data_IF_277203990805
#
_entry.id   IF_277203990805
#
_cell.length_a   1.000
_cell.length_b   1.000
_cell.length_c   1.000
_cell.angle_alpha   90.00
_cell.angle_beta   90.00
_cell.angle_gamma   90.00
#
_symmetry.space_group_name_H-M   'P 1'
#
loop_
_entity.id
_entity.type
_entity.pdbx_description
1 polymer ?
#
# COMPACT_ATOMS: atom_id res chain seq x y z
N UNK A 1 3.32 -57.92 35.23
CA UNK A 1 3.74 -56.66 33.86
C UNK A 1 5.62 -57.24 33.69
N UNK A 2 5.81 -58.10 33.30
CA UNK A 2 7.42 -58.03 32.48
C UNK A 2 8.31 -56.80 32.49
N UNK A 3 8.97 -56.31 33.63
CA UNK A 3 9.96 -55.04 33.44
C UNK A 3 10.81 -55.05 32.78
N UNK A 4 11.50 -53.98 32.24
CA UNK A 4 12.18 -53.77 31.11
C UNK A 4 13.33 -54.15 31.46
N UNK A 5 13.83 -55.16 30.53
CA UNK A 5 15.40 -55.75 30.47
C UNK A 5 16.52 -54.92 30.92
N UNK A 6 17.53 -55.12 31.03
CA UNK A 6 18.80 -54.02 31.38
C UNK A 6 19.44 -53.46 30.43
N UNK A 7 19.24 -54.21 29.00
CA UNK A 7 19.81 -53.21 27.55
C UNK A 7 18.57 -52.20 27.28
N UNK A 8 17.45 -52.29 27.86
CA UNK A 8 16.30 -51.44 27.03
C UNK A 8 16.45 -49.89 28.33
N UNK A 9 16.51 -50.43 29.40
CA UNK A 9 17.04 -49.60 30.69
C UNK A 9 18.21 -48.63 30.58
N UNK A 10 19.08 -49.28 29.78
CA UNK A 10 20.22 -48.82 29.22
C UNK A 10 20.03 -47.89 28.34
N UNK A 11 19.68 -48.01 27.20
CA UNK A 11 18.86 -47.70 26.55
C UNK A 11 18.06 -46.53 26.37
N UNK A 12 17.28 -46.33 27.05
CA UNK A 12 16.06 -45.12 27.76
C UNK A 12 16.94 -44.36 28.59
N UNK A 13 17.78 -44.44 29.45
CA UNK A 13 18.48 -43.86 30.03
C UNK A 13 19.31 -43.02 29.12
N UNK A 14 20.59 -43.66 27.89
CA UNK A 14 21.22 -43.08 27.14
C UNK A 14 19.97 -42.31 26.35
N UNK A 15 18.71 -42.25 25.94
CA UNK A 15 17.97 -41.16 24.99
C UNK A 15 17.54 -40.20 26.02
N UNK A 16 17.09 -40.52 27.22
CA UNK A 16 16.62 -39.76 28.32
C UNK A 16 17.56 -38.37 28.61
N UNK A 17 19.09 -39.19 28.49
CA UNK A 17 20.37 -38.10 28.73
C UNK A 17 20.57 -37.07 27.50
N UNK A 18 20.43 -37.56 26.02
CA UNK A 18 20.62 -36.88 25.30
C UNK A 18 18.83 -36.11 25.01
N UNK A 19 17.81 -36.41 24.89
CA UNK A 19 16.66 -35.53 25.43
C UNK A 19 16.75 -34.39 26.17
N UNK A 20 17.99 -34.20 27.25
CA UNK A 20 17.60 -33.59 28.25
C UNK A 20 18.81 -32.74 27.55
N UNK A 21 19.53 -32.91 26.82
CA UNK A 21 20.99 -31.81 26.42
C UNK A 21 20.49 -30.93 24.90
N UNK A 22 20.08 -31.89 24.21
CA UNK A 22 18.76 -31.46 23.00
C UNK A 22 17.74 -30.18 23.39
N UNK A 23 17.13 -30.32 25.00
CA UNK A 23 16.22 -29.61 25.17
C UNK A 23 16.96 -28.24 25.89
N UNK A 24 18.01 -28.32 26.17
CA UNK A 24 18.78 -27.69 26.64
C UNK A 24 19.30 -26.69 25.60
N UNK A 25 19.84 -27.08 24.45
CA UNK A 25 20.47 -26.32 23.50
C UNK A 25 19.15 -25.89 22.55
N UNK A 26 17.91 -26.44 22.79
CA UNK A 26 16.78 -25.17 22.40
C UNK A 26 16.48 -24.35 23.07
N UNK A 27 17.38 -23.72 24.78
CA UNK A 27 16.87 -22.78 24.74
C UNK A 27 17.84 -22.10 24.28
N UNK A 28 16.96 -20.81 23.13
CA UNK A 28 17.75 -19.82 22.62
C UNK A 28 18.20 -18.66 23.19
N UNK A 29 19.79 -19.06 23.10
CA UNK A 29 20.88 -17.86 23.55
C UNK A 29 20.52 -16.61 23.70
N UNK A 30 20.69 -15.52 24.86
CA UNK A 30 20.39 -14.24 23.90
C UNK A 30 20.90 -13.45 22.98
N UNK A 31 21.97 -14.42 21.50
CA UNK A 31 22.67 -14.23 21.15
C UNK A 31 21.83 -14.45 19.74
N UNK A 32 20.73 -14.28 19.27
CA UNK A 32 20.15 -14.35 18.14
C UNK A 32 20.94 -13.82 17.35
N UNK A 33 20.94 -13.47 15.49
CA UNK A 33 21.74 -12.56 14.71
C UNK A 33 20.67 -11.43 14.70
N UNK A 34 20.74 -10.35 15.91
CA UNK A 34 20.05 -9.24 15.37
C UNK A 34 20.38 -8.47 14.26
N UNK A 35 19.43 -8.47 13.41
CA UNK A 35 19.42 -7.78 12.37
C UNK A 35 19.45 -6.58 12.82
N UNK A 36 20.51 -6.08 12.73
CA UNK A 36 21.16 -5.02 12.68
C UNK A 36 20.14 -3.52 12.40
N UNK A 37 19.10 -2.85 13.38
CA UNK A 37 18.48 -2.33 12.61
C UNK A 37 18.93 -1.12 11.93
N UNK A 38 18.24 -0.49 10.62
CA UNK A 38 18.39 -0.13 9.44
C UNK A 38 18.43 1.08 9.83
N UNK A 39 19.93 1.91 9.35
CA UNK A 39 19.95 3.37 9.69
C UNK A 39 19.06 4.43 9.80
N UNK A 40 18.65 4.84 10.93
CA UNK A 40 17.75 6.51 10.65
C UNK A 40 18.12 7.28 9.68
N UNK A 41 17.31 8.07 8.44
CA UNK A 41 17.54 8.75 7.84
C UNK A 41 18.15 9.98 8.54
N UNK A 42 18.71 10.77 7.42
CA UNK A 42 19.44 11.95 8.66
C UNK A 42 18.17 12.94 9.29
N UNK A 43 16.49 13.14 8.68
CA UNK A 43 15.94 14.14 9.18
C UNK A 43 15.45 13.27 10.41
N UNK A 44 14.95 11.71 10.93
CA UNK A 44 15.02 10.91 11.60
C UNK A 44 15.76 11.11 13.08
N UNK A 45 17.09 10.90 12.42
CA UNK A 45 18.27 10.74 13.27
C UNK A 45 18.03 12.61 14.09
N UNK A 46 18.11 13.67 13.50
CA UNK A 46 17.57 14.98 13.96
C UNK A 46 16.53 14.91 14.97
N UNK A 47 15.35 14.35 14.28
CA UNK A 47 14.01 14.00 15.05
C UNK A 47 14.32 13.13 16.39
N UNK A 48 14.99 11.69 16.39
CA UNK A 48 15.22 11.39 17.58
C UNK A 48 16.25 12.11 18.27
N UNK A 49 17.05 12.84 18.22
CA UNK A 49 18.09 13.29 19.11
C UNK A 49 17.41 14.53 19.75
N UNK A 50 16.79 15.47 19.05
CA UNK A 50 15.65 16.49 19.53
C UNK A 50 14.74 16.15 20.58
N UNK A 51 14.42 15.18 20.15
CA UNK A 51 13.43 14.25 21.62
C UNK A 51 13.78 13.00 22.52
N UNK A 52 14.95 13.19 22.16
CA UNK A 52 15.77 12.56 23.31
C UNK A 52 16.12 13.30 24.71
N UNK A 53 16.06 14.93 24.81
CA UNK A 53 14.87 15.55 26.23
C UNK A 53 13.49 15.21 26.20
N UNK A 54 12.34 14.40 26.41
CA UNK A 54 11.58 14.79 26.77
C UNK A 54 10.79 15.49 27.15
N UNK A 55 10.82 16.68 26.99
CA UNK A 55 10.28 17.60 27.54
C UNK A 55 9.01 17.73 26.56
N UNK A 56 7.89 18.97 27.32
CA UNK A 56 6.34 18.65 26.97
C UNK A 56 6.56 19.55 25.25
N UNK A 57 6.78 20.68 25.68
CA UNK A 57 7.01 21.39 24.15
C UNK A 57 7.72 20.54 23.13
N UNK A 58 8.54 20.30 23.25
CA UNK A 58 8.95 19.48 22.07
C UNK A 58 8.25 18.07 21.78
N UNK A 59 7.89 17.41 22.48
CA UNK A 59 6.80 16.48 22.20
C UNK A 59 5.06 17.09 21.44
N UNK A 60 5.20 18.32 21.73
CA UNK A 60 4.01 19.18 21.17
C UNK A 60 4.16 19.82 19.53
N UNK A 61 5.34 20.38 19.79
CA UNK A 61 6.30 20.55 18.41
C UNK A 61 6.36 19.33 16.91
N UNK A 62 6.67 18.35 17.66
CA UNK A 62 6.79 17.40 16.71
C UNK A 62 5.29 16.82 16.29
N UNK A 63 4.44 16.56 17.16
CA UNK A 63 2.92 16.51 17.10
C UNK A 63 2.69 17.50 16.11
N UNK A 64 2.66 18.67 16.17
CA UNK A 64 2.35 19.39 15.01
C UNK A 64 2.56 19.51 13.62
N UNK A 65 4.16 19.33 13.40
CA UNK A 65 4.87 18.70 12.63
C UNK A 65 4.09 17.71 11.85
N UNK A 66 4.12 16.55 12.80
CA UNK A 66 3.51 15.05 12.01
C UNK A 66 2.08 15.81 11.52
N UNK A 67 1.47 16.30 11.98
CA UNK A 67 0.08 17.02 11.56
C UNK A 67 -0.22 17.75 10.19
N UNK A 68 0.86 18.52 10.12
CA UNK A 68 1.18 19.31 9.49
C UNK A 68 1.54 18.71 7.62
N UNK A 69 2.83 17.77 8.38
CA UNK A 69 2.66 17.07 6.80
C UNK A 69 1.94 16.02 6.61
N UNK A 70 1.09 14.99 7.26
CA UNK A 70 -0.09 14.65 6.85
C UNK A 70 -1.16 15.81 5.94
N UNK A 71 -1.48 16.60 6.43
CA UNK A 71 -2.60 18.11 5.98
C UNK A 71 -1.71 17.82 4.62
N UNK A 72 -0.71 18.70 3.93
CA UNK A 72 -0.08 18.58 2.90
C UNK A 72 -0.05 17.45 2.16
N UNK A 73 0.70 16.27 2.25
CA UNK A 73 0.56 15.06 1.45
C UNK A 73 -0.84 14.40 1.22
N UNK A 74 -1.96 14.48 2.23
CA UNK A 74 -3.24 13.11 2.26
C UNK A 74 -4.22 14.48 1.99
N UNK A 75 -4.41 15.60 1.93
CA UNK A 75 -5.69 16.58 1.57
C UNK A 75 -4.98 17.60 0.75
N UNK A 76 -3.81 18.26 0.55
CA UNK A 76 -3.52 19.54 -0.31
C UNK A 76 -3.02 19.22 -1.55
N UNK A 77 -2.40 18.15 -1.75
CA UNK A 77 -1.69 17.77 -2.74
C UNK A 77 -2.75 16.94 -3.75
N UNK A 78 -3.17 16.12 -2.95
CA UNK A 78 -4.86 15.32 -3.69
C UNK A 78 -5.84 16.03 -4.72
N UNK A 79 -6.17 17.47 -3.39
CA UNK A 79 -7.11 18.13 -3.69
C UNK A 79 -6.37 19.05 -4.66
N UNK A 80 -5.32 19.29 -4.62
CA UNK A 80 -4.81 20.34 -5.80
C UNK A 80 -5.08 19.60 -7.24
N UNK A 81 -4.61 18.33 -7.16
CA UNK A 81 -3.98 17.59 -8.61
C UNK A 81 -6.23 16.93 -9.05
N UNK A 82 -7.00 17.14 -8.06
CA UNK A 82 -8.50 16.55 -8.63
C UNK A 82 -8.74 17.85 -9.24
N UNK A 83 -8.92 19.14 -8.33
CA UNK A 83 -8.82 20.43 -9.00
C UNK A 83 -7.94 20.45 -10.22
N UNK A 84 -6.95 20.52 -10.69
CA UNK A 84 -6.17 20.00 -12.01
C UNK A 84 -6.80 19.43 -12.78
N UNK A 85 -7.16 18.66 -12.50
CA UNK A 85 -7.99 16.92 -13.07
C UNK A 85 -9.52 18.32 -14.03
N UNK A 86 -9.92 18.28 -12.98
CA UNK A 86 -11.69 18.56 -13.60
C UNK A 86 -11.34 20.27 -14.08
N UNK A 87 -10.65 20.76 -14.10
CA UNK A 87 -9.85 22.11 -14.76
C UNK A 87 -10.04 21.40 -16.36
N UNK A 88 -8.88 20.59 -16.62
CA UNK A 88 -8.56 20.55 -17.77
C UNK A 88 -9.40 19.35 -18.85
N UNK A 89 -9.48 18.13 -17.67
CA UNK A 89 -9.81 17.06 -18.39
C UNK A 89 -11.82 16.66 -18.44
N UNK A 90 -12.05 17.13 -17.68
CA UNK A 90 -13.74 17.27 -17.11
C UNK A 90 -14.23 18.55 -18.00
N UNK A 91 -13.91 20.00 -17.65
CA UNK A 91 -14.33 20.89 -18.27
C UNK A 91 -14.11 20.91 -20.31
N UNK A 92 -12.97 20.48 -20.82
CA UNK A 92 -12.73 20.20 -21.88
C UNK A 92 -13.39 19.32 -22.65
N UNK A 93 -13.51 18.40 -21.61
CA UNK A 93 -15.12 17.16 -22.75
C UNK A 93 -16.66 18.06 -22.14
N UNK A 94 -16.56 18.53 -21.27
CA UNK A 94 -17.98 19.10 -21.56
C UNK A 94 -18.66 20.00 -22.39
N UNK A 95 -17.45 20.72 -22.57
CA UNK A 95 -17.60 21.94 -23.60
C UNK A 95 -17.80 21.43 -25.13
N UNK A 96 -17.28 20.40 -25.61
CA UNK A 96 -17.96 19.33 -26.85
C UNK A 96 -19.06 19.17 -26.28
N UNK A 97 -19.97 18.81 -25.43
CA UNK A 97 -21.53 18.25 -25.39
C UNK A 97 -22.26 19.69 -24.80
N UNK A 98 -22.02 20.26 -24.28
CA UNK A 98 -22.56 21.87 -23.77
C UNK A 98 -22.44 22.52 -25.18
N UNK A 99 -21.75 22.79 -26.40
CA UNK A 99 -21.85 23.33 -27.38
C UNK A 99 -23.47 23.28 -28.27
N UNK A 100 -24.21 22.20 -27.33
CA UNK A 100 -24.91 22.09 -28.54
C UNK A 100 -26.77 22.91 -27.81
N UNK A 101 -26.31 23.17 -26.59
CA UNK A 101 -28.11 23.95 -26.26
C UNK A 101 -27.90 25.37 -26.18
N UNK A 102 -27.51 25.74 -27.20
CA UNK A 102 -28.03 27.39 -28.11
C UNK A 102 -28.78 27.50 -28.70
N UNK A 103 -29.81 26.86 -29.51
CA UNK A 103 -30.41 26.48 -30.52
C UNK A 103 -31.76 25.25 -30.33
N UNK A 104 -32.08 25.25 -29.32
CA UNK A 104 -33.39 24.32 -29.41
C UNK A 104 -34.26 24.75 -28.55
N UNK A 105 -34.92 25.75 -28.01
CA UNK A 105 -36.21 25.99 -27.58
C UNK A 105 -37.16 26.00 -28.74
N UNK A 106 -38.31 24.80 -28.63
CA UNK A 106 -39.08 24.63 -29.46
C UNK A 106 -39.06 23.52 -30.59
N UNK A 107 -39.42 22.36 -30.02
CA UNK A 107 -40.22 20.98 -30.70
C UNK A 107 -38.99 19.72 -30.93
N UNK A 108 -38.42 19.19 -30.12
CA UNK A 108 -38.79 17.84 -29.49
C UNK A 108 -38.66 17.11 -28.26
N UNK A 109 -39.29 16.79 -27.49
CA UNK A 109 -39.49 16.16 -26.49
C UNK A 109 -40.04 14.38 -26.41
N UNK A 110 -38.66 13.90 -27.41
CA UNK A 110 -39.37 12.26 -28.34
C UNK A 110 -37.83 11.68 -28.77
N UNK A 111 -36.69 12.48 -29.20
CA UNK A 111 -36.06 11.96 -30.00
C UNK A 111 -34.33 11.87 -29.69
N UNK A 112 -34.29 11.85 -28.28
CA UNK A 112 -32.84 11.84 -28.10
C UNK A 112 -32.54 10.41 -27.20
N UNK A 113 -33.32 9.50 -27.30
CA UNK A 113 -33.73 7.82 -26.07
C UNK A 113 -33.12 7.09 -26.88
N UNK A 114 -32.98 7.11 -28.24
CA UNK A 114 -32.90 6.18 -29.23
C UNK A 114 -31.50 5.95 -29.54
N UNK A 115 -30.86 6.89 -30.05
CA UNK A 115 -30.23 6.88 -30.72
C UNK A 115 -28.52 6.78 -30.01
N UNK A 116 -28.61 6.48 -28.27
CA UNK A 116 -26.93 6.37 -27.63
C UNK A 116 -26.95 5.09 -27.48
N UNK A 117 -27.65 3.75 -27.47
CA UNK A 117 -27.75 2.32 -27.66
C UNK A 117 -27.73 2.18 -28.52
N UNK A 118 -27.50 2.63 -29.76
CA UNK A 118 -27.41 1.93 -31.22
C UNK A 118 -25.45 2.13 -31.58
N UNK A 119 -25.24 2.63 -30.63
CA UNK A 119 -23.66 3.28 -30.82
C UNK A 119 -22.70 2.35 -29.90
N UNK A 120 -23.38 1.79 -29.19
CA UNK A 120 -22.37 0.58 -27.99
C UNK A 120 -21.76 -0.58 -29.22
N UNK A 121 -23.09 -0.94 -29.81
CA UNK A 121 -23.21 -2.15 -30.77
C UNK A 121 -22.17 -2.23 -31.54
N UNK A 122 -21.45 -1.22 -32.49
CA UNK A 122 -20.28 -1.16 -33.78
C UNK A 122 -18.77 -1.02 -33.68
N UNK A 123 -17.89 -1.35 -32.12
CA UNK A 123 -17.18 -1.22 -32.09
C UNK A 123 -16.15 -2.31 -30.90
N UNK A 124 -16.51 -3.52 -31.26
CA UNK A 124 -15.53 -4.89 -31.36
C UNK A 124 -14.43 -4.96 -32.49
N UNK A 125 -13.15 -4.34 -32.10
CA UNK A 125 -11.89 -4.81 -33.00
C UNK A 125 -11.67 -5.82 -32.67
N UNK A 126 -11.86 -7.09 -33.14
CA UNK A 126 -10.85 -8.22 -33.03
C UNK A 126 -9.86 -8.21 -34.07
N UNK A 127 -8.71 -9.07 -33.62
CA UNK A 127 -7.57 -9.40 -34.48
C UNK A 127 -6.46 -8.28 -34.56
N UNK A 128 -5.30 -8.32 -33.82
CA UNK A 128 -4.04 -9.35 -34.27
C UNK A 128 -3.10 -8.57 -35.61
N UNK A 129 -1.59 -8.62 -35.35
CA UNK A 129 -0.99 -8.46 -35.97
C UNK A 129 -0.23 -7.35 -36.49
N UNK A 130 0.69 -6.90 -35.73
CA UNK A 130 2.11 -6.62 -37.00
C UNK A 130 2.80 -6.51 -35.79
N UNK A 131 4.03 -7.65 -35.34
CA UNK A 131 5.09 -7.12 -35.19
C UNK A 131 6.47 -6.99 -36.01
N UNK A 132 7.13 -5.88 -36.64
CA UNK A 132 8.73 -5.24 -36.86
C UNK A 132 8.78 -4.10 -36.36
N UNK A 133 9.88 -4.22 -35.41
CA UNK A 133 11.49 -3.83 -35.45
C UNK A 133 11.60 -2.46 -36.58
N UNK A 134 12.40 -1.21 -36.04
CA UNK A 134 13.67 -0.86 -36.15
C UNK A 134 13.89 0.09 -35.34
N UNK A 135 15.03 -0.13 -34.62
CA UNK A 135 16.02 1.06 -34.43
C UNK A 135 15.96 2.08 -33.33
#
# INVERSE_FOLDING_TARGET
MSGYTPDQKLRVEQLAKLRRQWLKDQELSAREPVIQPKPPGAVEKFWTGFLEPKSLWRLYTYKAYKGGVFALTRLLIPAWIVHYYVKYHVAVSYQKCASKEGYFTLLSSCRCQLDCIKTKLSLVPHSKDHMVLWK
#
